data_IF_705084625256
#
_entry.id   IF_705084625256
#
_cell.length_a   1.000
_cell.length_b   1.000
_cell.length_c   1.000
_cell.angle_alpha   90.00
_cell.angle_beta   90.00
_cell.angle_gamma   90.00
#
_symmetry.space_group_name_H-M   'P 1'
#
loop_
_entity.id
_entity.type
_entity.pdbx_description
1 polymer ?
#
# COMPACT_ATOMS: atom_id res chain seq x y z
N UNK A 1 -1.65 7.64 -8.98
CA UNK A 1 -0.80 6.36 -8.75
C UNK A 1 -1.01 5.40 -9.41
N UNK A 2 -0.38 4.57 -10.46
CA UNK A 2 -1.20 3.31 -10.94
C UNK A 2 0.20 2.36 -10.83
N UNK A 3 -0.53 0.72 -10.85
CA UNK A 3 0.77 -0.01 -10.23
C UNK A 3 0.17 -1.53 -10.35
N UNK A 4 0.62 -2.35 -9.22
CA UNK A 4 0.24 -3.87 -8.95
C UNK A 4 -0.65 -3.86 -7.87
N UNK A 5 -1.35 -4.61 -6.92
CA UNK A 5 -1.54 -4.54 -5.78
C UNK A 5 -0.57 -5.64 -4.62
N UNK A 6 -0.72 -5.33 -3.76
CA UNK A 6 0.26 -6.78 -3.22
C UNK A 6 -0.67 -7.91 -3.12
N UNK A 7 -0.63 -8.98 -2.04
CA UNK A 7 -0.93 -10.06 -2.31
C UNK A 7 -2.12 -10.36 -1.42
N UNK A 8 -2.55 -9.39 -0.63
CA UNK A 8 -3.66 -9.35 -0.19
C UNK A 8 -4.18 -8.04 -0.71
N UNK A 9 -5.32 -8.11 -1.13
CA UNK A 9 -6.38 -7.00 -1.69
C UNK A 9 -7.72 -7.60 -0.68
N UNK A 10 -8.33 -6.62 0.53
CA UNK A 10 -9.22 -5.96 0.52
C UNK A 10 -9.54 -4.38 0.05
N UNK A 11 -9.76 -4.91 -1.44
CA UNK A 11 -10.83 -3.59 -2.47
C UNK A 11 -11.96 -3.06 -1.65
N UNK A 12 -10.99 -1.92 -1.11
CA UNK A 12 -12.15 -1.17 -0.74
C UNK A 12 -11.48 0.91 -1.25
N UNK A 13 -11.29 1.14 -2.79
CA UNK A 13 -11.48 2.10 -3.31
C UNK A 13 -13.01 2.58 -2.99
N UNK A 14 -13.51 3.30 -4.33
CA UNK A 14 -14.86 3.77 -4.22
C UNK A 14 -15.28 2.85 -5.20
N UNK A 15 -14.69 1.91 -5.52
CA UNK A 15 -15.35 1.24 -6.70
C UNK A 15 -15.44 1.95 -8.19
N UNK A 16 -14.66 2.52 -8.37
CA UNK A 16 -14.66 3.65 -9.90
C UNK A 16 -13.60 2.85 -11.03
N UNK A 17 -14.05 2.74 -11.54
CA UNK A 17 -13.31 1.79 -12.84
C UNK A 17 -13.00 2.91 -13.82
N UNK A 18 -11.43 3.10 -14.26
CA UNK A 18 -11.37 4.21 -14.78
C UNK A 18 -11.01 3.11 -16.40
N UNK A 19 -11.22 3.58 -17.63
CA UNK A 19 -11.39 2.70 -18.95
C UNK A 19 -9.88 2.53 -19.37
N UNK A 20 -9.03 3.76 -18.64
CA UNK A 20 -7.14 3.42 -19.05
C UNK A 20 -6.84 2.84 -17.92
N UNK A 21 -7.11 2.94 -17.10
CA UNK A 21 -6.04 3.17 -15.51
C UNK A 21 -6.47 1.73 -14.41
N UNK A 22 -8.08 1.02 -14.94
CA UNK A 22 -7.79 0.18 -14.15
C UNK A 22 -9.28 0.24 -12.97
N UNK A 23 -9.05 -0.55 -11.93
CA UNK A 23 -9.54 -0.62 -10.89
C UNK A 23 -9.33 0.56 -9.77
N UNK A 24 -9.89 1.64 -9.31
CA UNK A 24 -9.32 2.10 -8.24
C UNK A 24 -9.51 1.51 -6.91
N UNK A 25 -7.95 1.44 -6.19
CA UNK A 25 -7.75 0.76 -5.17
C UNK A 25 -7.34 2.02 -3.85
N UNK A 26 -7.23 1.44 -2.55
CA UNK A 26 -6.77 2.47 -1.57
C UNK A 26 -5.52 2.64 -1.58
N UNK A 27 -4.63 1.81 -1.73
CA UNK A 27 -2.77 1.67 -1.85
C UNK A 27 -2.66 0.81 -3.02
N UNK A 28 -1.41 0.68 -3.05
CA UNK A 28 -0.95 -0.42 -4.51
C UNK A 28 0.56 -1.19 -3.38
N UNK A 29 0.77 -2.28 -4.14
CA UNK A 29 1.93 -3.37 -3.41
C UNK A 29 3.26 -2.32 -4.36
N UNK A 30 4.23 -1.32 -3.69
CA UNK A 30 4.90 -0.70 -3.81
C UNK A 30 6.73 -2.12 -4.71
N UNK A 31 6.03 -2.81 -4.63
CA UNK A 31 6.84 -4.05 -5.55
C UNK A 31 7.17 -3.43 -7.25
N UNK A 32 6.26 -2.71 -7.40
CA UNK A 32 5.70 -2.13 -9.12
C UNK A 32 4.50 -1.24 -9.17
N UNK A 33 4.97 0.24 -9.55
CA UNK A 33 4.08 1.26 -9.38
C UNK A 33 4.65 2.13 -10.17
N UNK A 34 3.80 3.14 -10.93
CA UNK A 34 4.10 4.59 -11.56
C UNK A 34 3.69 5.79 -10.84
N UNK A 35 4.24 6.68 -10.87
CA UNK A 35 3.71 8.10 -10.24
C UNK A 35 4.67 9.22 -10.74
N UNK A 36 3.97 9.94 -11.15
CA UNK A 36 4.31 11.55 -11.75
C UNK A 36 4.88 11.87 -10.42
N UNK A 37 6.31 12.54 -11.51
CA UNK A 37 7.43 13.19 -10.25
C UNK A 37 6.70 14.25 -9.22
N UNK A 38 6.12 14.57 -9.47
CA UNK A 38 5.42 15.86 -8.95
C UNK A 38 4.15 14.86 -7.59
N UNK A 39 3.59 14.05 -7.79
CA UNK A 39 3.17 13.22 -6.97
C UNK A 39 3.83 12.66 -5.90
N UNK A 40 5.02 11.72 -6.65
CA UNK A 40 6.19 11.47 -5.65
C UNK A 40 6.51 12.17 -5.04
N UNK A 41 6.94 13.35 -5.18
CA UNK A 41 7.59 14.37 -4.44
C UNK A 41 6.57 15.27 -3.42
N UNK A 42 5.59 15.19 -3.79
CA UNK A 42 4.29 15.81 -2.85
C UNK A 42 3.95 14.66 -2.05
N UNK A 43 4.05 13.49 -2.04
CA UNK A 43 4.14 12.55 -1.08
C UNK A 43 4.60 12.13 0.17
N UNK A 44 6.00 12.20 -0.92
CA UNK A 44 7.09 11.89 0.09
C UNK A 44 7.78 10.00 -0.30
N UNK A 45 8.45 9.73 0.30
CA UNK A 45 9.11 8.54 0.66
C UNK A 45 8.33 7.39 1.14
N UNK A 46 8.81 6.03 1.66
CA UNK A 46 8.22 5.16 2.49
C UNK A 46 8.40 5.62 3.62
N UNK A 47 8.13 5.36 5.01
CA UNK A 47 8.05 5.55 6.26
C UNK A 47 9.03 4.72 6.61
N UNK A 48 10.17 5.63 7.19
CA UNK A 48 11.59 4.71 8.02
C UNK A 48 11.12 4.27 9.33
N UNK A 49 9.74 4.93 10.14
CA UNK A 49 9.47 3.86 11.16
C UNK A 49 8.61 2.61 11.63
N UNK A 50 8.66 2.31 9.86
CA UNK A 50 8.41 0.88 9.76
C UNK A 50 9.54 -0.14 9.58
N UNK A 51 9.94 -0.84 10.35
CA UNK A 51 10.80 -2.28 10.04
C UNK A 51 10.58 -2.77 9.32
N UNK A 52 11.53 -3.84 9.64
CA UNK A 52 11.57 -4.79 7.83
C UNK A 52 10.33 -4.93 7.52
N UNK A 53 9.72 -5.22 6.03
CA UNK A 53 8.71 -5.56 5.41
C UNK A 53 7.38 -5.19 5.98
N UNK A 54 6.28 -5.01 5.69
CA UNK A 54 4.84 -5.01 5.62
C UNK A 54 4.27 -3.52 6.02
N UNK A 55 3.05 -3.09 5.77
CA UNK A 55 2.33 -1.91 6.53
C UNK A 55 2.96 -0.38 5.37
N UNK A 56 4.29 -0.40 4.99
CA UNK A 56 5.10 0.86 4.77
C UNK A 56 4.11 1.08 3.04
N UNK A 57 4.10 0.19 2.46
CA UNK A 57 3.32 0.36 1.20
C UNK A 57 2.34 0.79 1.46
N UNK A 58 1.30 -0.03 2.56
CA UNK A 58 -0.28 0.20 3.28
C UNK A 58 -0.30 1.48 3.77
N UNK A 59 0.79 2.22 4.56
CA UNK A 59 0.64 3.72 5.15
C UNK A 59 1.17 4.61 3.92
N UNK A 60 1.93 3.81 3.04
CA UNK A 60 2.15 5.20 2.04
C UNK A 60 0.51 5.56 0.86
N UNK A 61 0.50 4.20 0.67
CA UNK A 61 -1.45 4.18 0.07
C UNK A 61 -2.52 5.37 1.07
N UNK A 62 -2.33 5.63 2.06
CA UNK A 62 -3.02 6.26 3.20
C UNK A 62 -3.10 7.51 3.04
N UNK A 63 -1.28 8.19 3.04
CA UNK A 63 -0.83 9.01 2.92
C UNK A 63 -1.50 9.66 1.43
N UNK A 64 -1.43 9.42 0.02
CA UNK A 64 -1.91 9.32 -1.11
C UNK A 64 -3.10 9.69 -1.24
N UNK A 65 -4.11 8.85 -0.37
CA UNK A 65 -5.51 9.07 0.37
C UNK A 65 -5.65 10.11 0.43
N UNK A 66 -4.98 10.14 1.65
CA UNK A 66 -5.29 11.70 2.76
C UNK A 66 -5.30 13.32 1.69
N UNK A 67 -4.07 12.72 0.78
CA UNK A 67 -3.88 14.10 0.03
C UNK A 67 -5.20 14.10 -1.44
N UNK A 68 -6.25 13.53 -1.24
CA UNK A 68 -7.17 13.34 -2.22
C UNK A 68 -7.09 12.70 -3.70
N UNK A 69 -5.43 12.32 -3.61
CA UNK A 69 -5.14 11.87 -4.82
C UNK A 69 -5.27 10.05 -4.66
N UNK A 70 -5.65 9.58 -6.01
CA UNK A 70 -5.72 8.15 -6.42
C UNK A 70 -5.19 7.17 -6.67
N UNK A 71 -5.34 5.60 -6.66
CA UNK A 71 -4.72 5.17 -6.55
C UNK A 71 -5.25 3.92 -7.54
N UNK A 72 -4.47 3.41 -8.98
CA UNK A 72 -5.28 2.38 -9.70
C UNK A 72 -4.59 1.43 -10.48
N UNK A 73 -5.26 0.39 -10.12
CA UNK A 73 -4.79 -1.05 -10.70
C UNK A 73 -5.16 -1.31 -12.18
N UNK A 74 -3.71 -1.49 -13.23
CA UNK A 74 -3.70 -1.36 -14.34
C UNK A 74 -3.06 -3.18 -14.90
N UNK A 75 -3.87 -3.70 -15.65
CA UNK A 75 -3.34 -5.02 -16.03
C UNK A 75 -2.48 -4.57 -17.05
N UNK A 76 -0.95 -5.19 -16.27
CA UNK A 76 0.10 -5.55 -16.82
C UNK A 76 1.10 -6.95 -16.71
N UNK A 77 1.51 -7.18 -17.49
CA UNK A 77 2.24 -8.45 -17.34
C UNK A 77 3.64 -8.32 -16.84
N UNK A 78 3.30 -8.89 -15.83
CA UNK A 78 5.00 -8.71 -14.77
C UNK A 78 4.79 -10.29 -14.18
N UNK A 79 6.36 -10.37 -14.14
CA UNK A 79 6.72 -11.37 -13.17
C UNK A 79 7.36 -10.65 -12.02
N UNK A 80 6.41 -11.10 -11.10
CA UNK A 80 6.51 -11.05 -9.60
C UNK A 80 7.30 -11.89 -8.95
N UNK A 81 8.16 -11.68 -8.55
CA UNK A 81 9.13 -13.21 -7.42
C UNK A 81 8.64 -12.53 -5.84
N UNK A 82 7.47 -12.78 -5.50
CA UNK A 82 6.79 -12.88 -4.42
C UNK A 82 7.27 -13.63 -2.78
N UNK A 83 7.33 -12.25 -2.02
CA UNK A 83 7.85 -12.95 -0.30
C UNK A 83 9.64 -13.48 -0.71
N UNK A 84 10.44 -12.95 -1.86
CA UNK A 84 11.62 -12.82 -2.24
C UNK A 84 12.40 -12.67 -0.61
N UNK A 85 12.33 -11.30 -0.10
CA UNK A 85 12.75 -11.04 1.12
C UNK A 85 11.94 -11.94 2.56
N UNK A 86 10.68 -12.23 2.15
CA UNK A 86 10.05 -12.61 3.45
C UNK A 86 10.45 -14.24 3.39
N UNK A 87 10.93 -15.00 2.61
CA UNK A 87 11.53 -15.90 2.86
C UNK A 87 12.81 -16.38 3.41
N UNK A 88 13.58 -14.94 3.64
CA UNK A 88 15.10 -15.20 3.86
C UNK A 88 15.08 -14.78 5.58
N UNK A 89 14.07 -14.68 6.00
CA UNK A 89 13.31 -14.20 7.52
C UNK A 89 12.93 -15.45 8.41
N UNK A 90 13.45 -15.26 9.50
CA UNK A 90 13.10 -16.01 10.63
C UNK A 90 11.00 -15.81 10.48
N UNK A 91 10.46 -16.66 10.66
CA UNK A 91 8.85 -16.86 10.19
C UNK A 91 8.36 -16.31 11.72
N UNK A 92 9.05 -16.53 12.85
CA UNK A 92 8.78 -15.39 14.64
C UNK A 92 8.75 -14.41 13.88
N UNK A 93 10.39 -13.62 13.49
CA UNK A 93 10.38 -12.14 13.55
C UNK A 93 9.40 -11.72 12.12
N UNK A 94 9.08 -12.14 11.22
CA UNK A 94 7.82 -12.06 10.05
C UNK A 94 6.51 -11.83 10.46
N UNK A 95 6.28 -12.57 11.49
CA UNK A 95 5.06 -13.00 12.31
C UNK A 95 4.99 -11.57 13.30
N UNK A 96 5.68 -11.65 13.76
CA UNK A 96 5.66 -9.98 14.87
C UNK A 96 5.67 -8.60 13.76
N UNK A 97 6.24 -8.95 13.27
CA UNK A 97 6.22 -7.83 11.40
C UNK A 97 4.69 -7.01 11.01
N UNK A 98 4.60 -8.59 10.52
CA UNK A 98 2.98 -8.59 9.64
C UNK A 98 1.82 -8.41 10.75
N UNK A 99 1.89 -8.66 12.24
CA UNK A 99 0.62 -9.31 12.73
C UNK A 99 1.06 -8.22 14.36
N UNK A 100 2.48 -7.70 14.58
CA UNK A 100 2.36 -7.09 15.53
C UNK A 100 3.14 -5.57 15.66
N UNK A 101 4.22 -5.09 15.43
CA UNK A 101 5.11 -3.63 15.59
C UNK A 101 4.70 -2.48 14.81
N UNK A 102 4.42 -3.30 13.24
CA UNK A 102 4.09 -2.21 11.75
C UNK A 102 2.54 -2.28 11.95
N UNK A 103 2.15 -3.29 11.98
CA UNK A 103 0.70 -2.97 12.08
C UNK A 103 0.08 -2.65 13.60
N UNK A 104 0.17 -2.66 14.51
CA UNK A 104 0.00 -1.16 15.35
C UNK A 104 0.22 -0.05 15.24
N UNK A 105 1.49 -0.03 14.77
CA UNK A 105 2.19 1.40 14.56
C UNK A 105 1.00 1.70 13.50
N UNK A 106 0.95 0.97 12.47
CA UNK A 106 -0.06 1.55 11.34
C UNK A 106 -0.91 1.65 12.02
N UNK A 107 -2.23 1.01 12.85
CA UNK A 107 -3.05 1.33 13.01
C UNK A 107 -3.47 2.71 14.16
N UNK A 108 -2.06 3.03 15.12
CA UNK A 108 -2.20 4.08 15.79
C UNK A 108 -2.58 5.20 14.84
N UNK A 109 -1.51 5.26 13.48
CA UNK A 109 -1.90 6.34 12.85
C UNK A 109 -2.72 6.54 11.98
N UNK A 110 -3.52 5.48 11.36
CA UNK A 110 -4.67 5.46 10.46
C UNK A 110 -6.03 4.84 11.18
N UNK A 111 -6.11 4.35 12.29
CA UNK A 111 -7.43 4.05 12.54
C UNK A 111 -8.82 4.90 12.41
N UNK A 112 -8.53 6.03 13.02
CA UNK A 112 -9.36 6.72 13.02
C UNK A 112 -9.77 7.28 11.59
N UNK A 113 -8.74 7.67 10.82
CA UNK A 113 -9.48 8.38 9.43
C UNK A 113 -10.36 6.96 8.52
N UNK A 114 -9.60 6.04 9.21
CA UNK A 114 -10.35 4.73 8.32
C UNK A 114 -11.65 4.34 8.74
N UNK A 115 -12.19 4.79 10.29
CA UNK A 115 -13.16 4.81 10.61
C UNK A 115 -14.18 5.44 9.84
N UNK A 116 -13.29 6.89 10.31
CA UNK A 116 -14.38 8.15 9.39
C UNK A 116 -14.62 7.53 7.94
N UNK A 117 -14.05 7.74 7.40
CA UNK A 117 -14.79 6.77 5.35
C UNK A 117 -15.45 5.14 5.27
N UNK A 118 -15.99 5.13 6.86
CA UNK A 118 -16.91 4.15 6.84
C UNK A 118 -18.04 4.47 6.90
N UNK A 119 -18.46 5.75 7.76
CA UNK A 119 -19.57 6.43 7.70
C UNK A 119 -20.08 7.02 6.34
#
# INVERSE_FOLDING_TARGET
FVGRTGYHISSKGIQTYDPKLGNEVDYLGMFFFFSSKKNFDLIGLLSEDYGLAYWEDVDYGMRILQKGLKSYVASFSIIHHACATAKLLDPEILAERCSGKNKDLFLSRWKTFLESRNK
#
